data_IF_793023632441
#
_entry.id   IF_793023632441
#
_cell.length_a   1.000
_cell.length_b   1.000
_cell.length_c   1.000
_cell.angle_alpha   90.00
_cell.angle_beta   90.00
_cell.angle_gamma   90.00
#
_symmetry.space_group_name_H-M   'P 1'
#
loop_
_entity.id
_entity.type
_entity.pdbx_description
1 polymer ?
#
# COMPACT_ATOMS: atom_id res chain seq x y z
N UNK A 1 -36.57 14.87 -8.06
CA UNK A 1 -35.77 14.92 -9.14
C UNK A 1 -36.34 13.47 -9.84
N UNK A 2 -35.99 13.81 -11.36
CA UNK A 2 -36.37 12.93 -12.04
C UNK A 2 -35.61 11.59 -12.47
N UNK A 3 -36.65 10.58 -11.64
CA UNK A 3 -36.16 8.83 -11.71
C UNK A 3 -35.05 8.34 -12.59
N UNK A 4 -35.68 9.17 -13.91
CA UNK A 4 -34.85 8.10 -15.17
C UNK A 4 -33.43 9.11 -15.34
N UNK A 5 -33.21 10.37 -14.78
CA UNK A 5 -31.87 10.97 -14.29
C UNK A 5 -31.00 10.23 -13.86
N UNK A 6 -31.64 9.50 -12.73
CA UNK A 6 -30.77 9.05 -11.50
C UNK A 6 -30.72 7.59 -12.12
N UNK A 7 -31.31 7.05 -13.11
CA UNK A 7 -31.07 5.74 -13.24
C UNK A 7 -30.09 5.62 -14.62
N UNK A 8 -29.76 7.00 -15.81
CA UNK A 8 -29.00 6.82 -16.56
C UNK A 8 -27.63 7.55 -15.76
N UNK A 9 -27.63 8.52 -14.40
CA UNK A 9 -26.59 8.63 -14.06
C UNK A 9 -25.92 7.11 -13.23
N UNK A 10 -26.43 6.03 -12.84
CA UNK A 10 -26.04 4.89 -12.04
C UNK A 10 -25.40 3.79 -13.46
N UNK A 11 -26.31 4.10 -14.74
CA UNK A 11 -25.73 3.23 -15.50
C UNK A 11 -24.22 3.67 -16.33
N UNK A 12 -24.28 5.16 -16.04
CA UNK A 12 -22.98 5.50 -16.69
C UNK A 12 -21.69 5.41 -15.69
N UNK A 13 -21.84 5.34 -14.47
CA UNK A 13 -21.09 4.98 -13.29
C UNK A 13 -20.80 3.86 -13.45
N UNK A 14 -21.58 2.45 -13.46
CA UNK A 14 -21.68 1.15 -13.54
C UNK A 14 -20.65 0.63 -15.06
N UNK A 15 -21.23 1.45 -16.09
CA UNK A 15 -20.33 1.01 -17.01
C UNK A 15 -18.53 1.20 -17.02
N UNK A 16 -18.66 3.18 -16.85
CA UNK A 16 -17.14 3.34 -16.33
C UNK A 16 -16.60 2.58 -15.35
N UNK A 17 -16.76 1.84 -14.10
CA UNK A 17 -16.18 1.29 -13.51
C UNK A 17 -15.65 -0.39 -14.24
N UNK A 18 -16.80 -0.70 -15.12
CA UNK A 18 -16.76 -2.63 -16.14
C UNK A 18 -15.28 -1.97 -16.91
N UNK A 19 -15.34 -0.91 -17.32
CA UNK A 19 -14.39 -0.22 -18.11
C UNK A 19 -13.05 -0.41 -17.93
N UNK A 20 -13.01 0.82 -16.91
CA UNK A 20 -11.99 0.50 -16.05
C UNK A 20 -11.29 -0.49 -15.78
N UNK A 21 -12.03 -1.76 -14.73
CA UNK A 21 -11.95 -2.62 -14.44
C UNK A 21 -11.09 -3.38 -15.66
N UNK A 22 -12.05 -3.55 -16.85
CA UNK A 22 -11.22 -4.47 -17.77
C UNK A 22 -10.33 -4.18 -18.37
N UNK A 23 -9.71 -2.60 -18.40
CA UNK A 23 -8.33 -2.15 -18.70
C UNK A 23 -7.51 -2.61 -17.49
N UNK A 24 -7.55 -2.64 -16.69
CA UNK A 24 -6.66 -2.86 -15.58
C UNK A 24 -6.25 -4.66 -15.78
N UNK A 25 -7.65 -5.46 -15.55
CA UNK A 25 -7.61 -6.58 -16.11
C UNK A 25 -6.31 -7.02 -17.22
N UNK A 26 -7.14 -6.37 -18.45
CA UNK A 26 -5.79 -6.36 -19.54
C UNK A 26 -4.67 -6.10 -19.28
N UNK A 27 -4.05 -4.48 -18.48
CA UNK A 27 -3.14 -4.57 -18.32
C UNK A 27 -2.19 -5.61 -17.63
N UNK A 28 -2.92 -6.27 -16.48
CA UNK A 28 -1.97 -7.55 -15.68
C UNK A 28 -2.05 -8.36 -16.08
N UNK A 29 -2.95 -8.76 -17.42
CA UNK A 29 -2.79 -10.21 -18.50
C UNK A 29 -1.59 -9.98 -19.22
N UNK A 30 -0.93 -8.75 -19.50
CA UNK A 30 0.00 -8.36 -20.44
C UNK A 30 1.49 -8.19 -19.56
N UNK A 31 1.10 -7.24 -18.11
CA UNK A 31 2.28 -7.65 -17.31
C UNK A 31 2.47 -9.52 -17.10
N UNK A 32 3.87 -9.68 -17.35
CA UNK A 32 4.30 -11.18 -16.50
C UNK A 32 4.00 -10.98 -14.67
N UNK A 33 2.95 -11.96 -14.49
CA UNK A 33 2.07 -12.06 -13.19
C UNK A 33 3.09 -11.59 -12.16
N UNK A 34 3.30 -10.47 -11.62
CA UNK A 34 4.40 -10.07 -10.87
C UNK A 34 4.60 -11.07 -9.51
N UNK A 35 5.75 -11.67 -9.26
CA UNK A 35 5.84 -12.60 -8.13
C UNK A 35 4.92 -12.26 -7.15
N UNK A 36 3.93 -12.63 -5.99
CA UNK A 36 3.11 -12.39 -5.51
C UNK A 36 5.23 -12.24 -4.70
N UNK A 37 4.83 -11.08 -3.59
CA UNK A 37 5.93 -10.51 -2.87
C UNK A 37 6.39 -11.93 -1.83
N UNK A 38 7.55 -12.24 -2.91
CA UNK A 38 8.23 -13.31 -2.09
C UNK A 38 8.84 -12.19 -1.13
N UNK A 39 8.40 -12.11 0.20
CA UNK A 39 9.45 -11.68 1.11
C UNK A 39 10.77 -12.35 0.76
N UNK A 40 11.42 -11.63 0.19
CA UNK A 40 12.59 -11.60 -0.02
C UNK A 40 13.03 -11.11 1.75
N UNK A 41 13.07 -12.47 1.96
CA UNK A 41 14.47 -12.36 3.52
C UNK A 41 15.77 -11.49 2.68
N UNK A 42 15.78 -11.12 2.42
CA UNK A 42 17.38 -9.72 2.32
C UNK A 42 18.01 -11.05 2.84
N UNK A 43 19.22 -11.17 2.70
CA UNK A 43 20.00 -12.34 2.83
C UNK A 43 20.57 -11.89 3.97
N UNK A 44 20.27 -12.14 5.28
CA UNK A 44 20.90 -11.80 6.67
C UNK A 44 21.76 -10.77 7.02
N UNK A 45 20.48 -9.85 7.00
CA UNK A 45 20.81 -8.67 7.06
C UNK A 45 20.74 -8.49 8.60
N UNK A 46 21.98 -7.88 9.27
CA UNK A 46 21.86 -7.94 11.09
C UNK A 46 20.79 -7.15 11.44
N UNK A 47 19.97 -8.02 12.30
CA UNK A 47 18.83 -8.30 13.01
C UNK A 47 18.66 -6.54 13.36
N UNK A 48 17.86 -6.03 12.53
CA UNK A 48 16.88 -4.72 12.28
C UNK A 48 16.24 -4.10 13.16
N UNK A 49 16.55 -3.89 14.50
CA UNK A 49 15.45 -3.71 15.45
C UNK A 49 14.62 -2.47 15.26
N UNK A 50 14.99 -1.71 14.33
CA UNK A 50 13.76 -0.94 13.41
C UNK A 50 12.78 -1.63 12.61
N UNK A 51 13.03 -3.09 12.30
CA UNK A 51 12.71 -4.11 11.09
C UNK A 51 11.84 -4.97 12.01
N UNK A 52 11.57 -5.23 13.46
CA UNK A 52 11.40 -6.08 14.42
C UNK A 52 9.98 -5.12 15.22
N UNK A 53 10.85 -3.13 15.29
CA UNK A 53 9.64 -2.58 15.77
C UNK A 53 8.34 -2.30 14.62
N UNK A 54 8.86 -2.17 12.93
CA UNK A 54 7.95 -2.03 12.12
C UNK A 54 6.79 -2.72 11.82
N UNK A 55 7.44 -4.29 12.62
CA UNK A 55 6.32 -5.61 12.00
C UNK A 55 5.89 -5.90 12.92
N UNK A 56 6.18 -5.03 14.55
CA UNK A 56 5.28 -5.16 15.87
C UNK A 56 3.86 -4.32 15.20
N UNK A 57 4.52 -3.06 14.84
CA UNK A 57 3.22 -1.57 14.55
C UNK A 57 2.35 -1.99 13.78
N UNK A 58 2.92 -2.71 12.40
CA UNK A 58 2.03 -3.60 11.61
C UNK A 58 1.31 -4.74 12.25
N UNK A 59 1.17 -5.29 12.83
CA UNK A 59 0.57 -6.37 13.30
C UNK A 59 -0.64 -5.66 14.18
N UNK A 60 -0.37 -4.23 14.51
CA UNK A 60 -1.37 -3.52 15.46
C UNK A 60 -2.91 -2.74 14.88
N UNK A 61 -1.96 -2.88 13.12
CA UNK A 61 -2.81 -1.91 12.63
C UNK A 61 -3.15 -0.69 13.08
N UNK A 62 -4.35 -0.11 12.76
CA UNK A 62 -5.37 1.46 13.01
C UNK A 62 -4.90 1.65 14.54
N UNK A 63 -4.42 0.49 15.46
CA UNK A 63 -4.10 0.97 17.07
C UNK A 63 -2.61 1.58 16.81
N UNK A 64 -1.72 1.52 15.78
CA UNK A 64 -0.15 1.34 15.56
C UNK A 64 -0.13 3.59 15.74
N UNK A 65 -1.37 4.02 14.93
CA UNK A 65 -1.30 5.26 15.04
C UNK A 65 -1.69 6.06 16.04
N UNK A 66 -2.06 5.72 17.33
CA UNK A 66 -1.89 6.59 18.69
C UNK A 66 -0.91 5.86 19.30
N UNK A 67 0.09 5.40 18.78
CA UNK A 67 1.45 4.68 19.81
C UNK A 67 2.84 5.52 19.79
N UNK A 68 3.25 6.19 20.17
CA UNK A 68 4.24 6.73 20.07
C UNK A 68 5.19 5.95 19.61
N UNK A 69 5.85 5.40 19.72
CA UNK A 69 6.70 4.73 19.23
C UNK A 69 7.03 3.60 18.25
N UNK A 70 5.55 3.52 17.67
CA UNK A 70 5.52 2.62 16.53
C UNK A 70 5.44 4.48 15.36
N UNK A 71 4.99 5.40 15.59
CA UNK A 71 4.94 6.50 14.90
C UNK A 71 6.45 7.30 14.80
N UNK A 72 7.47 7.39 16.11
CA UNK A 72 9.30 7.33 15.03
C UNK A 72 9.49 6.21 15.15
N UNK A 73 9.30 5.06 15.19
CA UNK A 73 9.79 3.72 14.09
C UNK A 73 9.69 4.28 12.35
N UNK A 74 8.18 4.61 11.71
CA UNK A 74 8.05 4.92 11.26
C UNK A 74 8.63 6.09 10.28
N UNK A 75 8.46 7.46 11.28
CA UNK A 75 9.21 8.27 10.89
C UNK A 75 10.81 8.30 10.30
N UNK A 76 11.78 7.27 11.16
CA UNK A 76 12.79 6.80 10.76
C UNK A 76 13.10 6.15 9.93
N UNK A 77 11.76 4.99 9.72
CA UNK A 77 11.51 4.48 8.49
C UNK A 77 11.85 5.05 7.18
N UNK A 78 10.87 6.36 7.30
CA UNK A 78 10.98 6.80 6.30
C UNK A 78 12.13 7.99 5.77
N UNK A 79 12.89 8.37 6.84
CA UNK A 79 14.46 9.47 6.67
C UNK A 79 15.29 8.16 6.01
N UNK A 80 15.24 6.96 6.45
CA UNK A 80 16.16 6.14 6.24
C UNK A 80 16.10 5.67 4.31
N UNK A 81 14.85 5.90 4.41
CA UNK A 81 14.13 5.52 2.81
C UNK A 81 14.16 6.48 1.42
N UNK A 82 14.43 8.03 2.40
CA UNK A 82 15.04 9.30 1.21
C UNK A 82 16.13 9.50 1.67
N UNK A 83 16.92 8.31 2.40
CA UNK A 83 18.86 8.90 2.40
C UNK A 83 19.48 9.92 3.46
N UNK A 84 18.04 10.46 4.36
CA UNK A 84 18.24 11.58 5.30
C UNK A 84 19.10 11.48 6.19
N UNK A 85 19.24 10.09 7.03
CA UNK A 85 20.19 9.53 8.15
C UNK A 85 21.61 9.90 7.36
N UNK A 86 21.84 10.08 6.13
CA UNK A 86 23.49 10.14 6.29
C UNK A 86 24.25 11.41 6.30
N UNK A 87 23.65 12.54 6.71
CA UNK A 87 24.30 13.87 7.04
C UNK A 87 24.49 14.00 8.52
N UNK A 88 25.43 13.50 9.05
CA UNK A 88 26.18 13.38 10.59
C UNK A 88 27.43 12.65 10.23
#
# INVERSE_FOLDING_TARGET
MDGKMLARLLAVIFIAFAVTAAAIDMARKNEPQPPRPISTTNPVAPVNPLRQTLERCQKMGDASGEDADCLAAWDENRRRFLGQDGDR
#
